data_IF_673979648062
#
_entry.id   IF_673979648062
#
_cell.length_a   1.000
_cell.length_b   1.000
_cell.length_c   1.000
_cell.angle_alpha   90.00
_cell.angle_beta   90.00
_cell.angle_gamma   90.00
#
_symmetry.space_group_name_H-M   'P 1'
#
loop_
_entity.id
_entity.type
_entity.pdbx_description
1 polymer ?
#
# COMPACT_ATOMS: atom_id res chain seq x y z
N UNK A 1 76.14 -12.98 4.25
CA UNK A 1 76.43 -12.61 2.61
C UNK A 1 76.64 -14.39 1.93
N UNK A 2 75.90 -15.18 1.22
CA UNK A 2 74.80 -14.58 0.47
C UNK A 2 73.56 -15.53 0.19
N UNK A 3 72.54 -15.40 -0.05
CA UNK A 3 71.21 -16.47 -0.13
C UNK A 3 71.16 -16.73 -1.69
N UNK A 4 71.50 -18.26 -2.36
CA UNK A 4 71.23 -18.47 -3.45
C UNK A 4 70.45 -19.53 -3.83
N UNK A 5 69.59 -19.98 -4.87
CA UNK A 5 68.33 -19.60 -5.16
C UNK A 5 67.59 -21.03 -4.79
N UNK A 6 67.11 -21.75 -4.27
CA UNK A 6 66.18 -22.47 -4.67
C UNK A 6 65.78 -23.22 -5.92
N UNK A 7 65.73 -23.77 -6.36
CA UNK A 7 65.42 -24.54 -7.78
C UNK A 7 64.02 -25.44 -7.36
N UNK A 8 63.24 -24.68 -8.14
CA UNK A 8 62.20 -25.32 -8.30
C UNK A 8 61.62 -26.49 -9.63
N UNK A 9 61.50 -27.81 -9.20
CA UNK A 9 61.29 -28.58 -9.78
C UNK A 9 59.70 -28.59 -10.72
N UNK A 10 59.16 -28.47 -11.44
CA UNK A 10 58.23 -28.86 -12.04
C UNK A 10 57.34 -30.15 -12.14
N UNK A 11 55.96 -30.74 -11.77
CA UNK A 11 55.42 -31.86 -12.32
C UNK A 11 55.16 -32.46 -11.49
N UNK A 12 54.26 -33.26 -10.94
CA UNK A 12 52.91 -33.55 -11.59
C UNK A 12 51.65 -33.21 -10.51
N UNK A 13 50.38 -32.25 -10.95
CA UNK A 13 49.00 -33.17 -11.04
C UNK A 13 48.51 -33.81 -9.90
N UNK A 14 47.35 -33.45 -9.59
CA UNK A 14 46.52 -34.00 -9.85
C UNK A 14 45.77 -33.21 -8.78
N UNK A 15 44.82 -31.77 -9.57
CA UNK A 15 43.14 -31.19 -8.62
C UNK A 15 42.25 -32.09 -8.56
N UNK A 16 41.85 -32.64 -7.37
CA UNK A 16 40.31 -33.31 -7.00
C UNK A 16 39.62 -31.28 -7.57
N UNK A 17 39.05 -31.21 -8.43
CA UNK A 17 37.79 -30.32 -8.27
C UNK A 17 36.62 -31.07 -8.12
N UNK A 18 36.43 -31.22 -7.23
CA UNK A 18 34.97 -31.83 -6.51
C UNK A 18 33.86 -30.67 -7.39
N UNK A 19 33.34 -30.70 -8.11
CA UNK A 19 32.15 -29.77 -8.71
C UNK A 19 30.72 -30.19 -7.96
N UNK A 20 30.78 -29.48 -6.66
CA UNK A 20 29.59 -29.35 -5.77
C UNK A 20 28.47 -28.10 -6.33
N UNK A 21 28.29 -28.84 -7.63
CA UNK A 21 26.90 -27.79 -8.30
C UNK A 21 25.82 -27.10 -7.36
N UNK A 22 26.40 -26.56 -6.71
CA UNK A 22 25.43 -25.57 -5.33
C UNK A 22 24.60 -24.95 -6.73
N UNK A 23 23.17 -25.63 -6.69
CA UNK A 23 22.38 -24.67 -7.56
C UNK A 23 21.76 -23.50 -6.55
N UNK A 24 22.63 -22.05 -6.83
CA UNK A 24 22.07 -21.06 -6.81
C UNK A 24 20.78 -20.79 -7.44
N UNK A 25 19.79 -20.90 -6.73
CA UNK A 25 18.83 -20.71 -6.97
C UNK A 25 18.35 -19.46 -6.89
N UNK A 26 18.66 -18.25 -7.70
CA UNK A 26 18.31 -16.61 -7.78
C UNK A 26 16.83 -16.49 -7.12
N UNK A 27 17.37 -15.84 -5.51
CA UNK A 27 16.13 -15.63 -4.81
C UNK A 27 15.87 -14.30 -5.45
N UNK A 28 14.56 -14.86 -6.75
CA UNK A 28 14.38 -13.35 -7.40
C UNK A 28 13.36 -12.88 -6.14
N UNK A 29 13.68 -11.65 -5.95
CA UNK A 29 13.29 -10.43 -5.33
C UNK A 29 12.11 -10.19 -6.27
N UNK A 30 10.59 -10.72 -6.61
CA UNK A 30 9.52 -10.19 -6.83
C UNK A 30 9.23 -8.64 -6.08
N UNK A 31 8.95 -7.84 -7.42
CA UNK A 31 8.99 -6.58 -6.54
C UNK A 31 7.15 -6.20 -6.90
N UNK A 32 7.05 -6.11 -5.78
CA UNK A 32 5.69 -5.84 -5.43
C UNK A 32 4.85 -4.88 -5.77
N UNK A 33 3.87 -4.77 -6.76
CA UNK A 33 3.35 -3.76 -7.25
C UNK A 33 2.40 -3.36 -6.52
N UNK A 34 2.25 -2.02 -5.92
CA UNK A 34 1.36 -1.09 -4.88
C UNK A 34 0.49 -0.48 -5.94
N UNK A 35 -0.59 -0.65 -6.03
CA UNK A 35 -1.81 0.14 -7.11
C UNK A 35 -2.13 1.19 -6.04
N UNK A 36 -2.35 2.15 -6.95
CA UNK A 36 -3.03 3.89 -6.25
C UNK A 36 -4.21 4.02 -6.64
N UNK A 37 -5.56 4.24 -5.85
CA UNK A 37 -6.98 4.26 -6.22
C UNK A 37 -7.51 5.68 -6.32
N UNK A 38 -7.75 5.94 -7.34
CA UNK A 38 -8.39 7.78 -7.35
C UNK A 38 -9.46 7.54 -6.74
N UNK A 39 -9.62 8.23 -5.43
CA UNK A 39 -11.45 7.86 -5.02
C UNK A 39 -12.07 9.01 -5.93
N UNK A 40 -13.08 8.21 -6.25
CA UNK A 40 -14.12 8.90 -7.02
C UNK A 40 -13.89 9.59 -8.48
N UNK A 41 -12.80 8.54 -8.91
CA UNK A 41 -12.14 8.58 -10.26
C UNK A 41 -11.77 10.66 -10.53
N UNK A 42 -12.83 10.77 -11.85
CA UNK A 42 -12.36 12.17 -12.33
C UNK A 42 -13.52 12.89 -11.33
N UNK A 43 -14.24 12.14 -10.46
CA UNK A 43 -15.46 13.46 -9.85
C UNK A 43 -14.48 13.58 -8.19
N UNK A 44 -13.55 13.13 -8.01
CA UNK A 44 -12.72 13.04 -6.84
C UNK A 44 -13.35 12.78 -5.21
N UNK A 45 -12.91 13.06 -4.57
CA UNK A 45 -13.38 13.25 -2.88
C UNK A 45 -15.00 14.13 -2.99
N UNK A 46 -15.86 13.98 -3.12
CA UNK A 46 -17.11 14.78 -3.29
C UNK A 46 -18.49 14.50 -2.67
N UNK A 47 -19.14 15.59 -2.59
CA UNK A 47 -20.75 14.74 -2.64
C UNK A 47 -21.47 14.58 -3.59
N UNK A 48 -22.56 13.89 -3.57
CA UNK A 48 -23.07 13.02 -5.01
C UNK A 48 -22.69 11.90 -5.65
N UNK A 49 -21.62 11.61 -4.69
CA UNK A 49 -20.41 10.74 -5.46
C UNK A 49 -21.12 9.16 -5.00
N UNK A 50 -21.58 8.41 -6.00
CA UNK A 50 -21.56 7.13 -5.44
C UNK A 50 -20.51 6.25 -5.50
N UNK A 51 -20.01 6.33 -4.07
CA UNK A 51 -18.77 5.63 -3.63
C UNK A 51 -18.64 4.11 -3.52
N UNK A 52 -20.24 3.35 -3.47
CA UNK A 52 -20.34 1.73 -3.70
C UNK A 52 -20.33 1.63 -5.09
N UNK A 53 -21.01 1.95 -6.07
CA UNK A 53 -20.46 1.91 -7.56
C UNK A 53 -19.11 2.05 -7.65
N UNK A 54 -18.51 3.37 -7.47
CA UNK A 54 -17.10 3.48 -7.60
C UNK A 54 -16.35 2.41 -7.23
N UNK A 55 -16.54 1.52 -6.05
CA UNK A 55 -15.98 0.68 -5.92
C UNK A 55 -15.63 -0.72 -5.71
N UNK A 56 -17.04 -1.03 -6.80
CA UNK A 56 -17.48 -2.20 -7.26
C UNK A 56 -16.81 -2.35 -8.14
N UNK A 57 -16.08 -3.77 -8.49
CA UNK A 57 -15.32 -4.50 -9.20
C UNK A 57 -13.75 -4.22 -8.93
N UNK A 58 -13.12 -2.98 -7.57
CA UNK A 58 -12.16 -2.83 -7.86
C UNK A 58 -11.59 -3.90 -6.61
N UNK A 59 -10.55 -4.56 -6.59
CA UNK A 59 -10.06 -5.36 -5.71
C UNK A 59 -8.76 -4.77 -4.88
N UNK A 60 -9.29 -4.04 -3.24
CA UNK A 60 -7.65 -3.57 -2.69
C UNK A 60 -7.24 -4.41 -2.11
N UNK A 61 -5.54 -4.41 -2.16
CA UNK A 61 -4.39 -5.57 -1.48
C UNK A 61 -4.07 -4.41 -0.05
N UNK A 62 -3.33 -5.28 1.00
CA UNK A 62 -2.58 -4.40 1.37
C UNK A 62 -1.54 -4.03 0.80
N UNK A 63 -0.93 -2.89 0.75
CA UNK A 63 0.05 -2.14 0.21
C UNK A 63 -0.07 -1.57 -0.67
N UNK A 64 -1.60 -1.37 -1.43
CA UNK A 64 -2.41 -0.23 -1.99
C UNK A 64 -2.71 0.81 -1.60
N UNK A 65 -2.88 2.16 -2.31
CA UNK A 65 -3.04 3.25 -1.67
C UNK A 65 -4.44 3.88 -1.96
N UNK A 66 -5.10 4.39 -1.37
CA UNK A 66 -6.38 4.97 -1.69
C UNK A 66 -5.73 6.96 -2.31
N UNK A 67 -6.18 7.77 -2.80
CA UNK A 67 -6.02 9.16 -3.52
C UNK A 67 -7.00 9.91 -3.13
N UNK A 68 -7.30 10.47 -2.20
CA UNK A 68 -7.90 11.40 -1.69
C UNK A 68 -8.22 12.94 -2.21
N UNK A 69 -8.66 13.25 -3.50
CA UNK A 69 -7.94 14.52 -4.20
C UNK A 69 -9.90 15.52 -3.79
N UNK A 70 -9.48 16.89 -3.56
CA UNK A 70 -10.86 17.66 -2.59
C UNK A 70 -10.12 18.49 -2.69
N UNK A 71 -10.83 19.59 -2.65
CA UNK A 71 -10.86 21.03 -2.17
C UNK A 71 -11.26 21.04 -0.21
N UNK A 72 -9.69 21.70 -0.53
CA UNK A 72 -9.62 21.69 1.03
C UNK A 72 -9.93 22.60 2.42
N UNK A 73 -10.75 23.26 1.81
CA UNK A 73 -11.73 24.26 2.23
C UNK A 73 -12.85 24.01 2.43
N UNK A 74 -13.22 22.59 1.76
CA UNK A 74 -14.55 21.90 1.84
C UNK A 74 -14.96 20.81 2.33
N UNK A 75 -13.88 20.25 1.95
CA UNK A 75 -13.89 18.58 2.57
C UNK A 75 -12.83 17.84 3.61
N UNK A 76 -12.70 17.04 4.27
CA UNK A 76 -11.59 16.16 4.77
C UNK A 76 -11.71 15.09 4.55
N UNK A 77 -11.08 14.10 5.12
CA UNK A 77 -11.21 12.65 5.37
C UNK A 77 -10.96 12.05 6.72
N UNK A 78 -11.67 11.61 7.67
CA UNK A 78 -11.90 10.94 8.64
C UNK A 78 -12.06 9.66 8.16
N UNK A 79 -10.35 8.40 8.81
CA UNK A 79 -11.15 7.50 9.20
C UNK A 79 -11.68 7.00 10.22
N UNK A 80 -12.67 5.46 10.01
CA UNK A 80 -13.56 5.35 11.05
C UNK A 80 -14.02 4.33 11.51
N UNK A 81 -14.75 3.88 12.41
CA UNK A 81 -15.24 2.43 12.65
C UNK A 81 -16.36 2.32 11.71
N UNK A 82 -16.91 1.20 11.75
CA UNK A 82 -17.98 0.50 10.89
C UNK A 82 -19.69 1.56 12.20
N UNK A 83 -19.54 1.77 12.72
CA UNK A 83 -20.59 2.18 13.53
C UNK A 83 -20.63 4.27 13.22
N UNK A 84 -19.80 4.39 13.33
CA UNK A 84 -19.28 5.92 13.20
C UNK A 84 -19.59 6.22 11.58
N UNK A 85 -19.02 5.24 10.96
CA UNK A 85 -19.28 5.54 9.13
C UNK A 85 -20.85 5.09 9.08
N UNK A 86 -21.57 4.19 9.56
CA UNK A 86 -23.17 4.06 9.50
C UNK A 86 -24.08 5.55 9.67
N UNK A 87 -23.33 5.92 10.87
CA UNK A 87 -24.35 6.88 11.54
C UNK A 87 -23.48 8.42 11.21
N UNK A 88 -22.15 8.67 10.46
CA UNK A 88 -21.96 10.12 9.94
C UNK A 88 -21.55 10.58 11.45
N UNK A 89 -20.54 9.58 12.43
CA UNK A 89 -20.24 10.19 13.59
C UNK A 89 -18.58 10.82 13.24
N UNK A 90 -18.78 12.25 13.72
CA UNK A 90 -17.34 12.84 13.30
C UNK A 90 -16.69 12.50 14.64
N UNK A 91 -15.14 11.92 14.15
CA UNK A 91 -14.64 11.66 15.57
C UNK A 91 -14.57 13.15 16.48
N UNK A 92 -14.26 13.09 17.69
CA UNK A 92 -14.26 14.23 18.32
C UNK A 92 -12.60 15.06 18.24
N UNK A 93 -11.70 14.60 17.66
CA UNK A 93 -10.52 14.97 17.86
C UNK A 93 -10.11 15.33 16.40
N UNK A 94 -9.93 16.98 15.83
CA UNK A 94 -9.45 17.11 14.71
C UNK A 94 -8.48 16.62 14.40
N UNK A 95 -7.05 16.40 14.93
CA UNK A 95 -5.91 15.58 14.70
C UNK A 95 -5.84 14.79 13.76
N UNK A 96 -7.50 13.54 13.71
CA UNK A 96 -7.47 12.27 12.84
C UNK A 96 -7.98 12.99 11.97
N UNK A 97 -8.40 14.11 11.67
CA UNK A 97 -8.78 14.50 10.13
C UNK A 97 -7.50 14.44 9.28
N UNK A 98 -7.44 14.09 7.69
CA UNK A 98 -6.82 14.20 6.61
C UNK A 98 -7.27 15.79 6.11
N UNK A 99 -6.46 16.88 5.66
CA UNK A 99 -7.26 18.23 5.04
C UNK A 99 -5.85 18.88 4.48
N UNK A 100 -5.42 18.07 3.47
CA UNK A 100 -4.54 18.38 2.79
C UNK A 100 -5.22 18.79 1.07
N UNK A 101 -6.24 18.46 0.79
CA UNK A 101 -6.58 18.17 -0.31
C UNK A 101 -6.45 17.19 -1.51
N UNK A 102 -5.10 16.58 -0.93
CA UNK A 102 -4.61 15.68 -1.72
C UNK A 102 -3.81 14.62 -0.65
N UNK A 103 -4.52 13.50 0.15
CA UNK A 103 -4.51 12.44 1.01
C UNK A 103 -4.09 11.64 0.26
N UNK A 104 -3.24 10.24 0.76
CA UNK A 104 -3.08 9.22 0.47
C UNK A 104 -2.61 8.40 1.58
N UNK A 105 -3.78 7.88 2.28
CA UNK A 105 -3.78 6.57 2.69
C UNK A 105 -3.60 5.09 1.92
N UNK A 106 -2.30 4.40 2.75
CA UNK A 106 -1.72 2.96 2.28
C UNK A 106 -2.51 1.97 3.00
N UNK A 107 -3.12 1.23 2.97
CA UNK A 107 -3.45 0.40 3.23
C UNK A 107 -2.84 -0.79 4.04
N UNK A 108 -2.74 -0.85 5.24
CA UNK A 108 -1.37 -1.71 5.17
C UNK A 108 -2.36 -2.91 6.64
N UNK A 109 -3.97 -2.90 6.29
CA UNK A 109 -4.13 -4.21 7.10
C UNK A 109 -5.20 -5.08 6.34
N UNK A 110 -5.62 -6.40 6.13
CA UNK A 110 -6.81 -6.88 5.67
C UNK A 110 -7.76 -6.63 6.25
N UNK A 111 -8.93 -6.74 5.78
CA UNK A 111 -10.29 -6.10 6.33
C UNK A 111 -11.22 -5.13 6.31
N UNK A 112 -12.32 -4.85 6.53
CA UNK A 112 -13.15 -3.38 5.88
C UNK A 112 -12.60 -2.54 6.74
N UNK A 113 -12.96 -1.44 5.80
CA UNK A 113 -12.02 -0.05 6.27
C UNK A 113 -13.25 1.22 5.94
N UNK A 114 -13.53 2.23 7.06
CA UNK A 114 -14.58 3.01 6.53
C UNK A 114 -13.61 4.69 6.41
N UNK A 115 -14.61 5.31 5.52
CA UNK A 115 -13.57 6.62 5.37
C UNK A 115 -15.12 7.82 5.34
N UNK A 116 -14.85 8.75 5.85
CA UNK A 116 -16.42 9.39 5.99
C UNK A 116 -15.31 10.78 5.50
N UNK A 117 -16.33 12.07 5.25
CA UNK A 117 -16.01 13.60 5.52
C UNK A 117 -16.76 14.40 6.58
N UNK A 118 -16.05 14.73 7.79
CA UNK A 118 -16.27 15.58 8.28
C UNK A 118 -17.27 17.03 8.37
N UNK A 119 -17.16 16.97 7.18
CA UNK A 119 -17.56 18.74 7.00
C UNK A 119 -19.46 18.84 6.87
N UNK A 120 -20.12 19.48 7.58
CA UNK A 120 -21.58 19.17 7.95
C UNK A 120 -21.80 18.06 8.30
N UNK A 121 -23.02 18.40 7.24
CA UNK A 121 -24.22 17.28 6.36
C UNK A 121 -23.77 16.24 5.12
N UNK A 122 -22.39 16.24 4.99
CA UNK A 122 -21.63 15.95 3.37
C UNK A 122 -21.63 14.39 3.83
N UNK A 123 -21.20 13.75 4.55
CA UNK A 123 -21.44 12.34 5.13
C UNK A 123 -22.82 12.00 5.00
N UNK A 124 -23.83 12.26 5.93
CA UNK A 124 -25.16 12.09 5.81
C UNK A 124 -26.21 12.50 4.96
N UNK A 125 -25.91 13.63 4.57
CA UNK A 125 -27.14 13.82 2.87
C UNK A 125 -26.46 13.56 2.05
N UNK A 126 -24.82 13.84 1.80
CA UNK A 126 -24.31 14.19 0.85
C UNK A 126 -23.64 13.07 0.40
N UNK A 127 -23.58 11.95 0.92
CA UNK A 127 -22.99 10.61 0.48
C UNK A 127 -22.06 10.43 0.73
N UNK A 128 -20.88 11.40 1.29
CA UNK A 128 -19.92 11.94 1.21
C UNK A 128 -18.91 10.40 1.77
N UNK A 129 -19.07 9.11 1.46
CA UNK A 129 -18.63 8.20 2.47
C UNK A 129 -17.88 7.14 1.45
N UNK A 130 -16.72 6.68 1.93
CA UNK A 130 -16.28 5.30 1.36
C UNK A 130 -16.44 3.33 2.20
N UNK A 131 -16.93 2.96 1.72
CA UNK A 131 -16.87 1.57 2.84
C UNK A 131 -16.20 0.38 1.26
N UNK A 132 -14.49 0.20 2.10
CA UNK A 132 -14.29 -0.56 0.94
C UNK A 132 -13.34 -2.42 2.25
N UNK A 133 -13.30 -3.18 1.34
CA UNK A 133 -12.37 -4.52 1.82
C UNK A 133 -11.74 -4.64 1.18
N UNK A 134 -10.46 -4.52 2.42
CA UNK A 134 -9.17 -5.22 1.88
C UNK A 134 -8.92 -6.53 1.81
N UNK A 135 -7.75 -7.28 0.77
CA UNK A 135 -7.48 -8.40 0.92
C UNK A 135 -5.52 -8.47 1.53
N UNK A 136 -5.64 -9.48 1.92
CA UNK A 136 -4.10 -9.45 2.02
C UNK A 136 -3.21 -9.30 1.24
N UNK A 137 -2.04 -9.15 1.36
CA UNK A 137 -0.80 -8.59 0.36
C UNK A 137 -0.83 -9.58 -0.61
N UNK A 138 -0.71 -9.71 -2.00
CA UNK A 138 -0.51 -10.53 -2.94
C UNK A 138 0.91 -11.63 -2.69
N UNK A 139 1.63 -11.21 -2.14
CA UNK A 139 2.72 -12.24 -1.71
C UNK A 139 1.97 -12.63 -0.20
N UNK A 140 1.80 -13.91 0.27
CA UNK A 140 2.06 -14.46 1.74
C UNK A 140 3.17 -15.50 1.10
N UNK A 141 4.32 -15.00 1.87
CA UNK A 141 5.08 -16.40 2.28
C UNK A 141 5.81 -15.70 3.69
#
# INVERSE_FOLDING_TARGET
>A
MVRKPRSVSPQVLLAWVVLAAVSFTPWTILATKSTKFMVGDSRGWDQGVDYVTWAKGKTFHVGDKLVFLYSETVHNVFKVTKHQYQNCIIPSSAKHALTSGYDIVKLTSPGKKWYICGMADHCATGGQKLAIDVKPSKHHH
#
